data_IF_686641667656
#
_entry.id   IF_686641667656
#
_cell.length_a   1.000
_cell.length_b   1.000
_cell.length_c   1.000
_cell.angle_alpha   90.00
_cell.angle_beta   90.00
_cell.angle_gamma   90.00
#
_symmetry.space_group_name_H-M   'P 1'
#
loop_
_entity.id
_entity.type
_entity.pdbx_description
1 polymer ?
#
# COMPACT_ATOMS: atom_id res chain seq x y z
N UNK A 1 41.15 36.98 -39.23
CA UNK A 1 40.54 36.39 -37.96
C UNK A 1 39.09 36.28 -37.34
N UNK A 2 38.56 35.27 -37.64
CA UNK A 2 37.40 35.04 -37.58
C UNK A 2 37.22 34.39 -35.92
N UNK A 3 36.60 35.25 -34.98
CA UNK A 3 36.02 34.39 -33.51
C UNK A 3 34.74 33.70 -33.70
N UNK A 4 34.88 32.64 -33.64
CA UNK A 4 34.03 31.85 -33.06
C UNK A 4 32.91 31.89 -31.86
N UNK A 5 31.99 31.94 -31.79
CA UNK A 5 31.09 31.93 -30.93
C UNK A 5 31.09 30.40 -30.23
N UNK A 6 31.42 30.11 -29.44
CA UNK A 6 31.09 28.93 -28.98
C UNK A 6 29.78 28.98 -28.08
N UNK A 7 28.64 29.01 -28.40
CA UNK A 7 27.57 28.49 -27.92
C UNK A 7 27.72 27.06 -26.93
N UNK A 8 27.57 27.61 -25.70
CA UNK A 8 27.48 26.19 -24.59
C UNK A 8 25.67 25.99 -24.80
N UNK A 9 25.54 24.76 -25.43
CA UNK A 9 24.25 24.44 -25.27
C UNK A 9 24.51 23.53 -24.16
N UNK A 10 23.88 23.92 -23.12
CA UNK A 10 23.42 23.13 -21.76
C UNK A 10 22.50 21.87 -22.33
N UNK A 11 23.06 20.73 -22.33
CA UNK A 11 22.38 19.19 -22.31
C UNK A 11 22.12 19.16 -20.66
N UNK A 12 20.55 19.28 -20.27
CA UNK A 12 20.37 19.26 -19.48
C UNK A 12 20.09 17.38 -19.56
N UNK A 13 20.93 17.14 -18.43
CA UNK A 13 20.70 15.68 -18.15
C UNK A 13 19.46 15.26 -17.33
N UNK A 14 19.12 14.75 -18.24
CA UNK A 14 17.74 14.26 -17.59
C UNK A 14 17.99 13.03 -16.73
N UNK A 15 18.36 13.07 -15.66
CA UNK A 15 18.36 12.03 -14.50
C UNK A 15 17.01 11.54 -14.54
N UNK A 16 16.67 10.54 -15.48
CA UNK A 16 15.43 9.58 -15.27
C UNK A 16 15.21 8.33 -13.73
N UNK A 17 15.76 9.42 -12.88
CA UNK A 17 15.60 8.67 -11.26
C UNK A 17 14.57 8.02 -10.69
N UNK A 18 14.41 6.91 -10.85
CA UNK A 18 13.05 5.95 -10.93
C UNK A 18 13.34 6.26 -8.89
N UNK A 19 11.85 6.76 -8.72
CA UNK A 19 11.80 7.11 -7.07
C UNK A 19 10.64 6.31 -6.84
N UNK A 20 10.66 5.73 -5.42
CA UNK A 20 9.48 4.84 -5.09
C UNK A 20 8.20 5.28 -4.64
N UNK A 21 7.49 4.49 -5.47
CA UNK A 21 5.65 4.94 -5.18
C UNK A 21 5.37 4.61 -4.11
N UNK A 22 4.74 6.21 -3.34
CA UNK A 22 4.69 6.47 -1.94
C UNK A 22 3.16 6.26 -1.52
N UNK A 23 2.80 4.86 -1.18
CA UNK A 23 2.36 4.29 0.14
C UNK A 23 2.67 2.25 0.30
N UNK A 24 3.75 1.94 0.84
CA UNK A 24 4.00 1.28 1.73
C UNK A 24 3.63 1.80 3.16
N UNK A 25 3.22 0.68 4.09
CA UNK A 25 2.88 1.00 5.32
C UNK A 25 3.93 0.08 5.95
N UNK A 26 4.38 0.28 7.21
CA UNK A 26 5.39 -0.82 8.16
C UNK A 26 3.91 -1.25 9.07
N UNK A 27 4.49 -2.39 9.90
CA UNK A 27 3.67 -3.39 10.46
C UNK A 27 2.69 -2.31 10.69
N UNK A 28 2.51 -1.53 12.11
CA UNK A 28 1.53 -0.31 12.43
C UNK A 28 0.58 0.56 11.58
N UNK A 29 1.39 0.80 10.79
CA UNK A 29 0.02 1.45 9.24
C UNK A 29 -0.60 0.01 9.13
N UNK A 30 -0.15 -1.08 8.42
CA UNK A 30 -0.97 -2.09 7.93
C UNK A 30 -2.45 -2.50 8.97
N UNK A 31 -1.72 -2.79 10.14
CA UNK A 31 -2.37 -3.35 11.02
C UNK A 31 -3.61 -2.32 11.55
N UNK A 32 -3.31 -1.03 11.70
CA UNK A 32 -3.92 -0.17 11.90
C UNK A 32 -5.04 -0.04 10.80
N UNK A 33 -5.14 -0.25 9.71
CA UNK A 33 -5.89 -0.57 8.98
C UNK A 33 -6.77 -1.31 8.74
N UNK A 34 -5.88 -2.81 9.27
CA UNK A 34 -7.02 -3.95 9.46
C UNK A 34 -7.38 -3.68 10.95
N UNK A 35 -7.55 -3.25 11.42
CA UNK A 35 -8.01 -2.94 13.39
C UNK A 35 -9.41 -2.26 12.95
N UNK A 36 -8.82 -0.95 11.82
CA UNK A 36 -9.84 0.09 11.70
C UNK A 36 -11.03 -1.15 10.67
N UNK A 37 -10.72 -1.40 10.13
CA UNK A 37 -11.53 -2.18 9.36
C UNK A 37 -12.48 -3.24 10.17
N UNK A 38 -11.73 -4.51 11.07
CA UNK A 38 -12.01 -5.29 11.83
C UNK A 38 -13.34 -4.51 12.97
N UNK A 39 -13.14 -3.27 13.39
CA UNK A 39 -14.08 -2.76 14.28
C UNK A 39 -15.34 -2.04 13.45
N UNK A 40 -15.18 -1.65 12.10
CA UNK A 40 -16.30 -1.30 11.07
C UNK A 40 -16.74 -2.38 10.71
N UNK A 41 -17.07 -3.83 10.94
CA UNK A 41 -17.85 -5.26 10.59
C UNK A 41 -18.49 -5.50 11.33
N UNK A 42 -19.82 -5.80 10.86
CA UNK A 42 -20.34 -7.15 12.41
C UNK A 42 -20.00 -8.26 12.34
N UNK A 43 -19.63 -8.08 14.12
CA UNK A 43 -19.34 -9.48 14.29
C UNK A 43 -19.23 -10.67 13.73
N UNK A 44 -20.19 -10.69 12.81
CA UNK A 44 -20.65 -12.10 12.31
C UNK A 44 -19.83 -12.38 11.06
N UNK A 45 -19.39 -11.20 10.24
CA UNK A 45 -18.55 -11.20 9.19
C UNK A 45 -17.34 -10.95 9.34
N UNK A 46 -16.31 -10.33 11.19
CA UNK A 46 -15.25 -10.60 11.57
C UNK A 46 -14.94 -11.88 11.96
N UNK A 47 -15.94 -13.28 12.51
CA UNK A 47 -16.15 -13.71 12.62
C UNK A 47 -15.62 -15.31 11.76
N UNK A 48 -16.61 -14.86 10.28
CA UNK A 48 -16.64 -15.32 8.86
C UNK A 48 -14.93 -15.67 8.59
N UNK A 49 -14.50 -14.64 8.41
CA UNK A 49 -13.18 -14.11 8.04
C UNK A 49 -11.87 -14.66 8.49
N UNK A 50 -12.35 -14.61 10.43
CA UNK A 50 -11.14 -15.14 11.44
C UNK A 50 -10.81 -16.46 11.43
N UNK A 51 -12.36 -17.05 11.24
CA UNK A 51 -12.46 -18.25 11.07
C UNK A 51 -11.43 -18.68 9.45
N UNK A 52 -11.34 -18.44 8.66
CA UNK A 52 -10.68 -18.71 7.33
C UNK A 52 -9.07 -18.77 7.74
N UNK A 53 -8.80 -17.44 8.05
CA UNK A 53 -7.30 -16.80 8.12
C UNK A 53 -6.86 -17.81 9.49
N UNK A 54 -7.48 -18.17 10.53
CA UNK A 54 -7.20 -19.19 11.83
C UNK A 54 -6.73 -20.74 11.21
N UNK A 55 -7.12 -20.90 10.17
CA UNK A 55 -6.28 -22.06 9.44
C UNK A 55 -4.94 -22.16 8.98
N UNK A 56 -4.35 -20.83 9.15
CA UNK A 56 -2.95 -20.63 8.52
C UNK A 56 -2.31 -20.56 9.58
N UNK A 57 -2.80 -20.83 10.85
CA UNK A 57 -1.90 -20.30 12.43
C UNK A 57 -0.69 -21.08 12.87
N UNK A 58 -1.03 -22.48 12.12
CA UNK A 58 0.07 -23.72 12.37
C UNK A 58 1.43 -23.47 11.33
N UNK A 59 0.87 -22.78 10.72
CA UNK A 59 2.48 -22.09 8.99
C UNK A 59 2.56 -20.64 9.62
N UNK A 60 1.42 -19.98 9.64
CA UNK A 60 1.99 -18.46 10.17
C UNK A 60 1.54 -17.57 11.62
N UNK A 61 1.86 -18.04 12.64
CA UNK A 61 1.68 -17.87 14.02
C UNK A 61 1.30 -16.09 13.87
N UNK A 62 -0.24 -16.29 14.50
CA UNK A 62 -0.56 -15.04 15.30
C UNK A 62 -1.00 -14.10 13.81
N UNK A 63 -1.15 -14.87 12.29
CA UNK A 63 -2.08 -14.28 11.31
C UNK A 63 -3.01 -14.24 11.15
N UNK A 64 -4.11 -14.85 12.20
CA UNK A 64 -5.38 -15.66 12.42
C UNK A 64 -6.69 -14.47 12.30
N UNK A 65 -6.08 -13.26 12.68
CA UNK A 65 -6.99 -12.39 13.43
C UNK A 65 -6.88 -11.28 11.77
N UNK A 66 -8.23 -10.36 11.73
CA UNK A 66 -8.10 -9.79 10.34
C UNK A 66 -6.60 -8.08 10.15
N UNK A 67 -6.74 -7.96 11.45
CA UNK A 67 -5.91 -7.01 11.99
C UNK A 67 -3.90 -7.83 11.80
N UNK A 68 -3.97 -8.61 12.27
CA UNK A 68 -2.82 -9.24 12.07
C UNK A 68 -2.44 -10.07 10.78
N UNK A 69 -3.10 -10.44 10.35
CA UNK A 69 -2.76 -10.72 9.04
C UNK A 69 -2.37 -9.95 8.08
N UNK A 70 -2.34 -8.63 8.12
CA UNK A 70 -2.67 -7.25 7.10
C UNK A 70 -0.68 -7.50 7.05
N UNK A 71 -0.35 -7.69 7.80
CA UNK A 71 1.54 -7.80 7.75
C UNK A 71 1.77 -9.51 6.61
N UNK A 72 1.06 -9.73 6.88
CA UNK A 72 1.54 -11.15 6.36
C UNK A 72 2.05 -10.77 4.98
N UNK A 73 1.89 -10.65 4.30
CA UNK A 73 2.28 -10.47 2.54
C UNK A 73 4.37 -9.73 2.98
N UNK A 74 4.23 -9.11 3.95
CA UNK A 74 5.90 -8.69 4.69
C UNK A 74 6.56 -9.98 5.20
N UNK A 75 5.68 -10.60 5.75
CA UNK A 75 6.16 -11.84 6.59
C UNK A 75 6.70 -12.66 5.40
N UNK A 76 5.84 -13.58 4.85
CA UNK A 76 5.70 -14.44 3.66
C UNK A 76 7.48 -14.30 2.33
N UNK A 77 7.51 -12.72 2.43
CA UNK A 77 8.22 -12.66 1.24
C UNK A 77 10.03 -13.04 2.08
N UNK A 78 10.06 -12.91 3.29
CA UNK A 78 11.92 -12.89 4.38
C UNK A 78 11.99 -14.49 3.69
N UNK A 79 13.28 -14.13 3.32
CA UNK A 79 14.38 -15.19 3.24
C UNK A 79 15.50 -15.11 4.24
N UNK A 80 15.83 -14.74 4.78
CA UNK A 80 16.69 -14.82 6.32
C UNK A 80 16.34 -13.98 7.26
N UNK A 81 17.02 -14.30 8.17
CA UNK A 81 16.48 -13.27 9.59
C UNK A 81 17.16 -12.60 9.11
N UNK A 82 16.75 -11.19 9.77
CA UNK A 82 17.54 -9.81 9.61
C UNK A 82 16.77 -8.59 11.05
N UNK A 83 17.37 -7.21 10.79
CA UNK A 83 16.67 -6.77 11.81
C UNK A 83 14.66 -6.45 11.44
N UNK A 84 14.39 -6.29 10.51
CA UNK A 84 13.21 -6.31 9.90
C UNK A 84 12.11 -8.03 9.92
N UNK A 85 13.35 -8.87 9.56
CA UNK A 85 12.29 -10.04 9.57
C UNK A 85 13.35 -10.99 10.92
N UNK A 86 11.99 -11.16 11.79
CA UNK A 86 12.48 -11.83 12.72
C UNK A 86 12.04 -13.53 12.84
N UNK A 87 11.76 -13.71 11.73
CA UNK A 87 11.12 -14.92 11.02
C UNK A 87 10.95 -15.13 9.86
N UNK A 88 12.11 -16.43 9.42
CA UNK A 88 11.99 -16.32 8.10
C UNK A 88 10.90 -17.87 7.67
N UNK A 89 9.83 -17.32 7.58
CA UNK A 89 8.78 -18.22 7.46
C UNK A 89 8.77 -19.00 6.08
N UNK A 90 9.09 -20.22 6.68
CA UNK A 90 9.04 -21.09 4.86
C UNK A 90 7.59 -21.42 4.78
N UNK A 91 6.90 -21.51 3.21
CA UNK A 91 7.69 -21.32 1.96
C UNK A 91 7.80 -19.77 2.54
N UNK A 92 9.43 -19.19 1.72
CA UNK A 92 9.80 -17.91 1.26
C UNK A 92 9.27 -17.19 0.10
N UNK A 93 8.49 -16.57 -0.29
CA UNK A 93 7.94 -16.36 -1.42
C UNK A 93 8.05 -14.64 -2.53
N UNK A 94 9.21 -14.80 -2.42
CA UNK A 94 10.05 -13.24 -2.60
C UNK A 94 9.19 -12.55 -4.07
N UNK A 95 8.45 -13.12 -4.59
CA UNK A 95 7.58 -12.72 -6.43
C UNK A 95 6.60 -11.44 -5.66
N UNK A 96 5.88 -12.10 -4.20
CA UNK A 96 5.18 -10.97 -2.83
C UNK A 96 5.57 -9.71 -3.31
N UNK A 97 6.96 -9.13 -3.47
CA UNK A 97 7.72 -8.02 -3.17
C UNK A 97 7.07 -7.03 -4.38
N UNK A 98 6.72 -8.05 -5.85
CA UNK A 98 6.18 -6.92 -6.68
C UNK A 98 4.79 -6.47 -5.83
N UNK A 99 4.03 -7.30 -5.47
CA UNK A 99 2.25 -7.11 -5.26
C UNK A 99 2.29 -6.27 -3.91
N UNK A 100 3.50 -5.69 -3.70
CA UNK A 100 2.88 -4.18 -2.73
C UNK A 100 3.12 -3.20 -3.86
N UNK A 101 3.74 -2.87 -4.39
CA UNK A 101 3.18 -1.59 -5.41
C UNK A 101 2.87 -1.34 -6.79
N UNK A 102 2.99 -0.76 -7.08
CA UNK A 102 2.60 -0.32 -8.72
C UNK A 102 3.45 0.92 -9.04
N UNK A 103 4.31 0.69 -10.05
CA UNK A 103 5.65 1.56 -10.77
C UNK A 103 5.06 2.55 -11.53
N UNK A 104 4.48 3.42 -11.17
CA UNK A 104 3.83 4.29 -12.23
C UNK A 104 4.99 5.57 -12.86
N UNK A 105 5.14 5.97 -13.66
CA UNK A 105 6.17 6.94 -14.09
C UNK A 105 5.84 8.58 -13.62
N UNK A 106 6.66 9.33 -12.87
CA UNK A 106 6.34 10.73 -12.39
C UNK A 106 7.72 11.47 -12.65
N UNK A 107 7.26 12.53 -12.80
CA UNK A 107 8.16 13.77 -12.99
C UNK A 107 8.16 14.54 -11.71
N UNK A 108 8.73 14.54 -10.82
CA UNK A 108 9.26 14.71 -9.48
C UNK A 108 9.21 16.71 -9.00
N UNK A 109 9.02 16.94 -10.51
CA UNK A 109 9.37 18.75 -10.58
C UNK A 109 7.48 18.99 -10.75
N UNK A 110 6.85 17.90 -10.70
CA UNK A 110 5.37 18.67 -10.74
C UNK A 110 5.11 18.33 -12.14
N UNK A 111 5.84 18.22 -12.96
CA UNK A 111 5.88 18.33 -14.37
C UNK A 111 4.68 16.57 -14.71
N UNK A 112 3.70 16.70 -16.41
CA UNK A 112 3.35 15.51 -16.48
C UNK A 112 4.57 15.15 -17.14
N UNK A 113 4.66 13.18 -17.24
CA UNK A 113 4.96 12.56 -17.73
C UNK A 113 4.40 12.23 -19.14
N UNK A 114 5.48 12.70 -20.16
CA UNK A 114 5.08 12.57 -21.46
C UNK A 114 3.69 13.63 -21.98
N UNK A 115 3.60 14.88 -20.77
CA UNK A 115 2.11 15.54 -21.30
C UNK A 115 1.12 14.70 -21.20
N UNK A 116 0.71 13.71 -20.26
CA UNK A 116 0.22 12.89 -19.73
C UNK A 116 -0.47 13.46 -18.60
N UNK A 117 -2.04 13.02 -19.26
CA UNK A 117 -2.81 13.56 -17.52
C UNK A 117 -2.87 12.70 -16.59
N UNK A 118 -2.64 12.94 -14.82
CA UNK A 118 -3.10 12.08 -13.86
C UNK A 118 -4.21 10.99 -14.65
N UNK A 119 -4.28 10.44 -15.50
CA UNK A 119 -5.69 9.68 -15.08
C UNK A 119 -5.56 7.89 -16.29
N UNK A 120 -6.28 7.25 -16.09
CA UNK A 120 -6.26 6.04 -16.35
C UNK A 120 -5.25 5.34 -17.55
N UNK A 121 -4.69 6.04 -18.55
CA UNK A 121 -3.61 5.89 -19.52
C UNK A 121 -2.62 6.07 -18.94
N UNK A 122 -1.95 6.72 -17.64
CA UNK A 122 -0.91 6.16 -17.37
C UNK A 122 -0.36 4.73 -16.67
N UNK A 123 -1.65 3.91 -16.83
CA UNK A 123 -1.68 2.68 -16.49
C UNK A 123 -0.64 2.23 -17.66
N UNK A 124 -1.02 2.41 -18.86
CA UNK A 124 -0.33 1.76 -20.25
C UNK A 124 1.23 2.26 -20.62
N UNK A 125 2.00 2.70 -19.69
CA UNK A 125 2.89 3.26 -18.71
C UNK A 125 3.42 2.16 -18.11
N UNK A 126 3.24 1.40 -17.03
CA UNK A 126 3.26 0.87 -16.03
C UNK A 126 4.98 0.38 -16.09
N UNK A 127 5.81 0.78 -15.38
CA UNK A 127 7.48 0.33 -15.11
C UNK A 127 7.49 -0.88 -14.31
N UNK A 128 6.60 -1.87 -13.74
CA UNK A 128 6.61 -2.49 -12.57
C UNK A 128 5.81 -2.57 -11.67
N UNK A 129 5.96 -3.38 -11.00
CA UNK A 129 4.81 -3.66 -9.92
C UNK A 129 3.30 -4.49 -10.33
N UNK A 130 2.97 -5.59 -9.44
CA UNK A 130 1.84 -6.04 -9.50
C UNK A 130 0.62 -5.78 -8.62
N UNK A 131 0.84 -5.12 -7.83
CA UNK A 131 -0.15 -4.72 -6.68
C UNK A 131 -1.75 -4.76 -7.36
N UNK A 132 -1.71 -4.02 -8.44
CA UNK A 132 -3.33 -3.63 -8.92
C UNK A 132 -3.84 -4.88 -9.75
N UNK A 133 -2.76 -5.95 -10.21
CA UNK A 133 -3.45 -6.91 -10.77
C UNK A 133 -3.82 -8.18 -9.86
N UNK A 134 -2.84 -8.18 -8.54
CA UNK A 134 -3.20 -8.76 -7.67
C UNK A 134 -4.62 -8.64 -7.16
N UNK A 135 -4.85 -7.35 -6.49
CA UNK A 135 -6.18 -6.81 -5.93
C UNK A 135 -7.39 -6.95 -6.50
N UNK A 136 -6.99 -7.02 -8.11
CA UNK A 136 -8.58 -6.91 -9.15
C UNK A 136 -8.44 -8.76 -9.22
N UNK A 137 -6.99 -9.60 -9.24
CA UNK A 137 -7.51 -11.16 -9.04
C UNK A 137 -7.65 -11.45 -8.10
N UNK A 138 -7.64 -11.15 -6.57
CA UNK A 138 -8.47 -11.60 -5.65
C UNK A 138 -9.56 -10.93 -5.74
N UNK A 139 -10.29 -10.31 -6.27
CA UNK A 139 -11.65 -10.25 -6.29
C UNK A 139 -12.37 -10.14 -7.26
N UNK A 140 -11.90 -10.72 -8.34
CA UNK A 140 -12.24 -11.74 -9.54
C UNK A 140 -12.28 -12.91 -9.13
N UNK A 141 -11.49 -13.34 -8.15
CA UNK A 141 -11.47 -14.77 -8.18
C UNK A 141 -12.58 -15.46 -7.09
N UNK A 142 -12.75 -14.13 -6.20
CA UNK A 142 -14.20 -14.82 -5.19
C UNK A 142 -15.54 -14.63 -5.73
N UNK A 143 -15.44 -14.11 -7.24
CA UNK A 143 -17.15 -14.58 -8.57
C UNK A 143 -17.02 -15.94 -8.48
N UNK A 144 -16.01 -16.69 -8.48
CA UNK A 144 -16.34 -17.67 -8.98
C UNK A 144 -16.03 -19.20 -8.16
N UNK A 145 -16.60 -20.25 -8.01
CA UNK A 145 -16.32 -21.31 -7.58
C UNK A 145 -14.72 -21.64 -8.07
N UNK A 146 -14.24 -22.71 -7.20
CA UNK A 146 -12.48 -22.42 -7.00
C UNK A 146 -12.28 -23.86 -8.24
N UNK A 147 -11.02 -23.28 -8.73
CA UNK A 147 -10.41 -24.00 -10.04
C UNK A 147 -9.07 -23.56 -8.94
N UNK A 148 -7.96 -24.58 -9.92
CA UNK A 148 -6.59 -24.68 -8.69
C UNK A 148 -5.60 -23.71 -9.67
N UNK A 149 -5.22 -22.40 -8.64
CA UNK A 149 -4.39 -21.63 -9.18
C UNK A 149 -2.91 -22.07 -9.27
N UNK A 150 -2.84 -22.19 -10.11
CA UNK A 150 -0.81 -22.49 -10.58
C UNK A 150 -0.31 -21.01 -11.58
N UNK A 151 0.54 -19.83 -11.02
CA UNK A 151 0.55 -18.85 -11.74
C UNK A 151 2.68 -18.59 -11.15
N UNK A 152 3.47 -19.08 -11.78
CA UNK A 152 4.67 -18.91 -11.89
C UNK A 152 4.90 -18.21 -12.75
N UNK A 153 6.24 -17.44 -13.87
CA UNK A 153 7.29 -17.35 -13.03
C UNK A 153 8.08 -15.41 -13.49
N UNK A 154 8.79 -15.05 -12.82
CA UNK A 154 10.02 -14.11 -12.93
C UNK A 154 10.15 -12.76 -13.37
N UNK A 155 11.16 -11.93 -12.32
CA UNK A 155 12.19 -11.25 -12.29
C UNK A 155 12.62 -9.57 -12.61
N UNK A 156 12.59 -8.67 -11.44
CA UNK A 156 13.63 -8.24 -10.74
C UNK A 156 13.35 -6.28 -11.14
N UNK A 157 13.56 -5.77 -10.51
CA UNK A 157 14.61 -4.57 -9.81
C UNK A 157 14.38 -3.24 -10.07
N UNK A 158 14.55 -2.49 -8.94
CA UNK A 158 15.10 -0.91 -8.75
C UNK A 158 14.95 -0.52 -7.43
N UNK A 159 16.28 -0.34 -6.68
CA UNK A 159 17.18 0.70 -6.04
C UNK A 159 16.53 1.63 -4.92
N UNK A 160 16.95 2.19 -4.58
CA UNK A 160 16.70 3.01 -3.29
C UNK A 160 17.78 4.42 -3.54
N UNK A 161 17.34 5.27 -2.73
CA UNK A 161 18.04 6.63 -2.76
C UNK A 161 17.30 7.75 -1.26
N UNK A 162 18.59 7.82 -0.95
CA UNK A 162 18.09 8.15 0.81
C UNK A 162 18.02 9.60 1.39
N UNK A 163 16.78 10.53 1.77
CA UNK A 163 17.01 11.25 2.97
C UNK A 163 17.22 10.88 4.27
N UNK A 164 17.81 11.24 4.80
CA UNK A 164 18.75 10.53 6.56
C UNK A 164 17.60 10.38 7.85
N UNK A 165 18.02 9.67 8.77
CA UNK A 165 17.75 8.68 9.91
C UNK A 165 16.07 7.68 9.57
N UNK A 166 16.02 7.65 8.51
CA UNK A 166 14.74 6.33 7.61
C UNK A 166 15.26 6.22 6.47
N UNK A 167 16.42 6.39 5.39
CA UNK A 167 17.10 6.12 4.65
C UNK A 167 16.68 6.56 3.26
N UNK A 168 15.43 6.31 3.13
CA UNK A 168 14.77 6.71 2.01
C UNK A 168 13.48 7.79 2.09
N UNK A 169 12.87 8.65 0.96
CA UNK A 169 11.48 8.83 1.32
C UNK A 169 10.48 8.18 1.35
N UNK A 170 10.32 7.12 0.95
CA UNK A 170 9.16 5.84 1.54
C UNK A 170 9.60 5.38 2.51
N UNK A 171 10.45 5.33 3.47
CA UNK A 171 10.44 4.64 5.19
C UNK A 171 10.18 5.68 5.20
N UNK A 172 10.01 7.14 5.43
CA UNK A 172 9.63 8.77 6.17
C UNK A 172 7.87 8.16 6.28
N UNK A 173 7.76 7.90 4.67
CA UNK A 173 5.96 7.58 4.91
C UNK A 173 5.49 6.00 5.10
N UNK A 174 5.92 5.20 5.08
CA UNK A 174 5.89 3.76 5.69
C UNK A 174 5.39 3.89 6.95
N UNK A 175 6.21 4.59 7.78
CA UNK A 175 6.31 4.59 9.37
C UNK A 175 5.22 6.54 9.50
N UNK A 176 4.66 6.89 8.83
CA UNK A 176 3.95 7.99 9.23
C UNK A 176 4.90 9.16 9.91
N UNK A 177 5.67 9.36 9.23
CA UNK A 177 6.59 10.38 9.50
C UNK A 177 7.10 10.70 10.80
N UNK A 178 6.48 9.07 11.46
CA UNK A 178 7.81 9.12 13.15
C UNK A 178 6.57 8.25 14.05
N UNK A 179 5.40 8.72 13.79
CA UNK A 179 4.05 8.53 14.32
C UNK A 179 3.87 6.78 14.45
N UNK A 180 4.31 5.94 13.31
CA UNK A 180 3.78 4.50 13.46
C UNK A 180 5.13 4.03 13.08
N UNK A 181 6.03 3.67 14.04
CA UNK A 181 7.45 3.15 13.51
C UNK A 181 7.77 2.11 13.93
N UNK A 182 7.00 1.47 14.05
CA UNK A 182 7.37 -0.33 14.14
C UNK A 182 6.95 -0.98 12.66
N UNK A 183 9.04 -1.69 12.42
CA UNK A 183 8.91 -2.26 11.20
C UNK A 183 9.55 -3.44 11.74
N UNK A 184 9.23 -4.43 12.27
CA UNK A 184 10.08 -5.82 12.68
C UNK A 184 9.18 -7.32 12.01
N UNK A 185 8.22 -6.98 11.06
CA UNK A 185 7.73 -8.21 10.22
C UNK A 185 7.48 -9.33 11.72
N UNK A 186 6.97 -8.92 12.70
CA UNK A 186 7.14 -9.49 13.95
C UNK A 186 5.85 -10.90 14.07
N UNK A 187 6.29 -12.13 13.87
CA UNK A 187 5.07 -13.04 14.15
C UNK A 187 4.51 -12.46 15.33
N UNK A 188 5.20 -11.85 16.79
CA UNK A 188 4.48 -11.86 18.27
C UNK A 188 4.03 -10.29 17.87
N UNK A 189 2.93 -10.20 18.03
CA UNK A 189 2.08 -8.87 18.11
C UNK A 189 2.09 -8.23 19.85
N UNK A 190 2.05 -9.30 20.57
CA UNK A 190 1.47 -8.83 22.37
C UNK A 190 1.83 -7.47 22.55
N UNK A 191 3.63 -6.96 22.17
CA UNK A 191 4.20 -5.97 22.54
C UNK A 191 3.52 -4.92 21.71
N UNK A 192 2.81 -5.03 20.87
CA UNK A 192 2.45 -3.69 20.17
C UNK A 192 0.71 -3.72 19.88
N UNK A 193 -0.18 -4.46 20.46
CA UNK A 193 -1.10 -4.89 20.10
C UNK A 193 -2.22 -3.31 21.05
N UNK A 194 -1.30 -2.85 22.05
CA UNK A 194 -2.18 -1.37 23.01
C UNK A 194 -2.04 -0.29 21.67
N UNK A 195 -1.04 -0.60 20.76
CA UNK A 195 -0.51 0.67 19.90
C UNK A 195 -1.77 0.73 19.12
N UNK A 196 -2.37 0.21 18.54
CA UNK A 196 -3.89 -0.07 17.81
C UNK A 196 -4.98 0.30 18.68
N UNK A 197 -5.10 0.88 19.52
CA UNK A 197 -6.15 1.46 20.58
C UNK A 197 -6.39 2.73 19.80
N UNK A 198 -4.81 3.07 19.05
CA UNK A 198 -5.39 4.26 17.80
C UNK A 198 -6.46 3.99 16.81
N UNK A 199 -6.93 3.08 16.40
CA UNK A 199 -7.72 2.56 15.68
C UNK A 199 -9.03 3.33 15.45
N UNK A 200 -9.68 3.89 16.83
CA UNK A 200 -11.30 4.11 17.43
C UNK A 200 -10.83 5.67 17.10
N UNK A 201 -9.68 5.98 17.67
CA UNK A 201 -9.68 7.58 17.09
C UNK A 201 -9.41 7.96 15.90
N UNK A 202 -8.80 6.76 14.96
CA UNK A 202 -8.87 7.30 13.40
C UNK A 202 -10.16 6.57 12.79
N UNK A 203 -11.41 6.21 13.18
CA UNK A 203 -12.67 5.91 12.82
C UNK A 203 -13.25 7.62 13.07
N UNK A 204 -13.04 7.93 14.33
CA UNK A 204 -13.55 8.98 14.80
C UNK A 204 -13.05 10.03 13.63
N UNK A 205 -12.11 10.38 12.66
CA UNK A 205 -11.43 11.21 12.20
C UNK A 205 -12.70 11.23 10.49
N UNK A 206 -13.10 9.73 10.32
CA UNK A 206 -14.17 9.78 9.16
C UNK A 206 -15.10 10.45 8.91
N UNK A 207 -15.85 11.47 9.39
CA UNK A 207 -16.42 12.43 9.10
C UNK A 207 -16.68 13.39 8.83
N UNK A 208 -14.97 13.72 8.64
CA UNK A 208 -14.10 15.13 8.88
C UNK A 208 -13.06 14.59 7.47
N UNK A 209 -12.83 13.49 7.32
CA UNK A 209 -11.78 13.51 6.37
C UNK A 209 -12.93 12.75 4.72
N UNK A 210 -12.35 13.84 3.47
CA UNK A 210 -12.82 14.16 2.62
C UNK A 210 -12.52 12.81 1.56
N UNK A 211 -13.38 11.74 1.05
CA UNK A 211 -13.00 10.78 0.13
C UNK A 211 -13.47 10.82 -0.68
N UNK A 212 -12.88 10.68 -1.77
CA UNK A 212 -12.76 11.05 -3.34
C UNK A 212 -14.05 9.95 -3.86
N UNK A 213 -13.35 8.66 -3.45
CA UNK A 213 -13.86 7.51 -4.44
C UNK A 213 -14.33 6.64 -3.13
N UNK A 214 -14.79 6.89 -2.31
CA UNK A 214 -15.94 6.54 -0.82
C UNK A 214 -16.38 5.22 -1.53
N UNK A 215 -16.07 4.24 -0.85
CA UNK A 215 -16.72 2.53 -1.24
C UNK A 215 -18.09 2.71 -0.11
N UNK A 216 -18.26 3.96 0.36
CA UNK A 216 -19.62 3.47 1.17
C UNK A 216 -20.63 3.35 0.22
N UNK A 217 -21.32 3.81 -1.27
CA UNK A 217 -21.85 3.34 -1.92
C UNK A 217 -22.31 2.36 -2.32
N UNK A 218 -21.07 1.04 -1.99
CA UNK A 218 -21.16 -0.57 -2.22
C UNK A 218 -21.67 -1.29 -1.11
N UNK A 219 -21.80 -0.47 -0.01
CA UNK A 219 -22.22 -0.88 1.43
C UNK A 219 -23.47 -2.21 1.22
N UNK A 220 -24.51 -1.87 0.41
CA UNK A 220 -25.40 -2.54 0.14
C UNK A 220 -25.70 -3.07 -1.39
N UNK A 221 -24.93 -2.91 -2.35
CA UNK A 221 -25.00 -3.73 -3.70
C UNK A 221 -24.31 -5.24 -2.99
N UNK A 222 -24.90 -6.44 -4.19
CA UNK A 222 -24.28 -7.28 -4.66
C UNK A 222 -22.50 -7.34 -4.89
N UNK A 223 -22.05 -8.69 -4.54
CA UNK A 223 -20.25 -9.02 -4.55
C UNK A 223 -20.50 -8.74 -6.52
N UNK A 224 -21.42 -9.03 -7.08
CA UNK A 224 -21.10 -9.00 -8.89
C UNK A 224 -21.08 -7.38 -9.33
N UNK A 225 -21.95 -6.55 -8.23
CA UNK A 225 -21.59 -4.96 -8.76
C UNK A 225 -20.66 -4.61 -7.92
N UNK A 226 -20.45 -5.00 -6.85
CA UNK A 226 -18.73 -4.21 -5.95
C UNK A 226 -17.87 -5.02 -7.04
N UNK A 227 -17.92 -6.17 -8.05
CA UNK A 227 -16.47 -6.98 -8.67
C UNK A 227 -16.89 -6.11 -9.99
N UNK A 228 -17.91 -6.24 -10.29
CA UNK A 228 -18.05 -4.70 -11.47
C UNK A 228 -17.31 -3.26 -11.02
N UNK A 229 -17.41 -2.82 -10.22
CA UNK A 229 -17.34 -1.45 -9.58
C UNK A 229 -15.94 -1.35 -9.64
N UNK A 230 -15.45 -2.30 -8.60
CA UNK A 230 -13.81 -2.47 -8.65
C UNK A 230 -12.62 -2.76 -9.21
N UNK A 231 -13.68 -3.77 -10.17
CA UNK A 231 -12.49 -4.60 -11.77
C UNK A 231 -12.71 -3.41 -12.92
N UNK A 232 -14.03 -4.06 -13.61
CA UNK A 232 -14.42 -3.49 -14.86
C UNK A 232 -14.94 -2.24 -14.82
N UNK A 233 -15.22 -1.40 -14.10
CA UNK A 233 -14.92 0.11 -14.10
C UNK A 233 -13.81 0.53 -13.34
N UNK A 234 -12.97 -0.23 -13.12
CA UNK A 234 -11.41 0.22 -12.46
C UNK A 234 -11.44 1.08 -11.38
N UNK A 235 -12.44 1.10 -10.50
CA UNK A 235 -12.04 1.67 -9.27
C UNK A 235 -11.32 1.79 -8.41
N UNK A 236 -10.59 0.37 -8.40
CA UNK A 236 -9.28 0.36 -8.01
C UNK A 236 -8.01 0.96 -8.29
N UNK A 237 -8.08 1.13 -9.69
CA UNK A 237 -7.15 1.59 -10.75
C UNK A 237 -7.29 3.26 -9.87
N UNK A 238 -8.30 3.76 -10.09
CA UNK A 238 -9.02 5.14 -9.76
C UNK A 238 -7.90 5.63 -8.53
N UNK A 239 -8.52 4.43 -7.42
CA UNK A 239 -7.78 4.83 -5.62
C UNK A 239 -6.02 5.17 -5.85
N UNK A 240 -5.52 3.84 -7.14
CA UNK A 240 -4.13 3.98 -7.02
C UNK A 240 -3.90 5.46 -7.63
N UNK A 241 -4.48 5.92 -8.77
CA UNK A 241 -4.13 7.15 -9.63
C UNK A 241 -4.74 8.10 -7.92
N UNK A 242 -5.23 8.15 -7.54
CA UNK A 242 -5.54 8.84 -6.12
C UNK A 242 -4.21 9.17 -5.17
N UNK A 243 -3.53 7.95 -4.94
CA UNK A 243 -2.61 8.25 -4.29
C UNK A 243 -0.90 8.33 -4.88
N UNK A 244 -0.75 8.41 -6.13
CA UNK A 244 0.18 8.77 -7.24
C UNK A 244 0.18 10.10 -7.66
N UNK A 245 -1.73 10.72 -7.53
CA UNK A 245 -1.93 12.24 -7.33
C UNK A 245 -1.01 12.93 -6.23
N UNK A 246 -1.50 12.06 -4.97
CA UNK A 246 -0.77 12.66 -3.65
C UNK A 246 0.83 12.52 -3.72
N UNK A 247 1.76 11.47 -4.04
CA UNK A 247 2.86 11.25 -4.37
C UNK A 247 3.27 12.38 -5.48
N UNK A 248 2.76 12.97 -6.47
CA UNK A 248 3.20 13.72 -7.26
C UNK A 248 2.97 15.44 -6.20
N UNK A 249 2.02 15.65 -5.96
CA UNK A 249 1.72 17.01 -5.52
C UNK A 249 1.57 17.37 -4.18
N UNK A 250 1.92 16.54 -2.89
CA UNK A 250 2.39 16.69 -1.64
C UNK A 250 3.72 16.11 -1.69
N UNK A 251 4.23 14.83 -1.49
CA UNK A 251 5.07 13.90 -1.13
C UNK A 251 6.56 14.61 -1.91
N UNK A 252 6.33 14.71 -3.57
CA UNK A 252 7.86 15.31 -4.07
C UNK A 252 7.65 16.49 -4.10
N UNK A 253 6.58 17.37 -4.59
CA UNK A 253 6.28 18.66 -4.27
C UNK A 253 7.30 19.66 -3.26
N UNK A 254 6.78 18.80 -2.14
CA UNK A 254 7.16 19.35 -0.58
C UNK A 254 8.66 18.45 -0.11
N UNK A 255 9.50 17.97 -1.13
CA UNK A 255 10.70 17.68 -0.03
C UNK A 255 11.86 18.58 -1.04
N UNK A 256 12.63 18.90 -0.69
CA UNK A 256 13.94 18.99 -1.32
C UNK A 256 14.76 18.53 -2.15
N UNK A 257 14.91 18.27 -3.35
CA UNK A 257 14.92 17.27 -4.25
C UNK A 257 16.39 17.62 -4.73
N UNK A 258 17.25 18.86 -4.29
CA UNK A 258 18.27 19.36 -4.76
C UNK A 258 19.51 18.44 -4.08
N UNK A 259 20.21 17.51 -4.88
CA UNK A 259 21.30 16.57 -4.42
C UNK A 259 22.20 17.74 -3.73
N UNK A 260 23.07 17.69 -2.54
CA UNK A 260 24.20 18.46 -2.15
C UNK A 260 25.24 17.98 -2.67
N UNK A 261 26.80 18.68 -3.09
CA UNK A 261 28.09 18.28 -3.64
C UNK A 261 27.93 16.91 -3.25
N UNK A 262 28.05 16.47 -2.04
CA UNK A 262 28.23 14.81 -2.14
C UNK A 262 27.11 13.88 -2.51
N UNK A 263 26.38 14.41 -3.55
CA UNK A 263 25.06 13.52 -4.46
C UNK A 263 24.06 13.15 -3.20
N UNK A 264 24.01 13.28 -2.03
CA UNK A 264 23.15 13.13 -0.40
C UNK A 264 21.53 14.15 -0.74
N UNK A 265 20.53 13.81 -0.54
CA UNK A 265 20.02 14.67 -0.82
C UNK A 265 19.24 15.56 0.93
N UNK A 266 19.03 16.80 0.95
CA UNK A 266 18.72 17.51 2.36
C UNK A 266 17.42 16.25 3.53
N UNK A 267 18.15 16.59 4.42
CA UNK A 267 16.74 15.72 5.13
C UNK A 267 15.39 16.56 5.20
N UNK A 268 14.67 15.32 5.49
CA UNK A 268 12.83 16.80 5.37
C UNK A 268 13.20 17.48 6.56
N UNK A 269 12.09 18.86 6.96
CA UNK A 269 12.24 19.08 7.43
C UNK A 269 10.76 18.57 8.75
N UNK A 270 10.95 19.23 10.26
CA UNK A 270 10.38 18.70 11.42
C UNK A 270 8.97 18.79 10.55
N UNK A 271 8.67 19.78 10.09
CA UNK A 271 7.02 20.61 9.38
C UNK A 271 6.72 19.89 8.44
N UNK A 272 7.19 18.96 7.80
CA UNK A 272 7.22 17.80 6.92
C UNK A 272 6.97 16.59 7.39
N UNK A 273 7.81 16.07 8.32
CA UNK A 273 7.46 15.35 8.73
C UNK A 273 5.82 14.76 9.80
N UNK A 274 6.07 16.23 10.51
CA UNK A 274 4.42 16.50 10.98
C UNK A 274 3.16 16.48 9.85
N UNK A 275 2.99 16.81 8.79
CA UNK A 275 2.36 16.48 7.14
C UNK A 275 2.19 15.38 7.02
N UNK A 276 3.68 14.56 7.19
CA UNK A 276 3.76 13.03 6.92
C UNK A 276 2.62 12.31 7.66
N UNK A 277 2.69 12.80 9.00
CA UNK A 277 1.74 12.03 10.00
C UNK A 277 0.68 12.26 9.87
N UNK A 278 0.21 13.69 10.10
CA UNK A 278 -1.23 14.10 9.50
C UNK A 278 -2.18 13.21 8.22
N UNK A 279 -1.14 13.58 7.04
CA UNK A 279 -1.97 12.78 6.10
C UNK A 279 -1.71 11.25 6.24
N UNK A 280 -0.95 10.62 6.73
CA UNK A 280 -1.18 9.31 7.05
C UNK A 280 -2.17 8.51 7.85
N UNK A 281 -2.47 9.41 8.81
CA UNK A 281 -3.69 9.23 9.41
C UNK A 281 -4.76 9.12 8.81
N UNK A 282 -5.33 10.24 8.26
CA UNK A 282 -6.35 10.19 7.26
C UNK A 282 -6.52 9.65 6.24
N UNK A 283 -5.60 8.85 5.53
CA UNK A 283 -5.07 7.66 4.40
C UNK A 283 -5.39 6.74 5.12
N UNK A 284 -4.54 6.60 6.47
CA UNK A 284 -4.73 4.93 7.02
C UNK A 284 -6.62 4.72 6.85
N UNK A 285 -7.17 6.29 7.34
CA UNK A 285 -8.73 6.32 8.01
C UNK A 285 -9.20 5.59 6.73
N UNK A 286 -9.10 6.24 5.34
CA UNK A 286 -9.74 5.89 4.39
C UNK A 286 -9.58 4.26 4.05
N UNK A 287 -8.49 4.08 4.24
CA UNK A 287 -7.88 2.63 3.42
C UNK A 287 -8.48 1.66 4.38
N UNK A 288 -9.05 1.70 5.76
CA UNK A 288 -9.78 0.66 6.72
C UNK A 288 -10.96 0.70 6.38
N UNK A 289 -12.01 2.01 5.99
CA UNK A 289 -13.06 2.03 5.80
C UNK A 289 -13.36 1.70 4.51
N UNK A 290 -12.36 1.75 3.32
CA UNK A 290 -12.92 0.90 2.40
C UNK A 290 -12.33 -0.19 2.17
N UNK A 291 -11.85 -1.11 3.08
CA UNK A 291 -11.47 -2.38 3.37
C UNK A 291 -12.53 -3.01 4.15
N UNK A 292 -12.92 -2.17 4.97
CA UNK A 292 -14.26 -2.99 5.89
C UNK A 292 -15.17 -3.22 4.57
N UNK A 293 -15.70 -2.65 3.62
CA UNK A 293 -16.60 -2.42 3.06
C UNK A 293 -16.07 -3.93 1.83
N UNK A 294 -15.03 -4.35 1.53
CA UNK A 294 -14.33 -5.08 0.49
C UNK A 294 -14.83 -6.30 1.38
N UNK A 295 -14.17 -6.00 3.06
CA UNK A 295 -14.23 -7.61 3.54
C UNK A 295 -15.57 -7.75 4.47
N UNK A 296 -17.10 -7.23 4.08
CA UNK A 296 -18.35 -7.39 4.69
C UNK A 296 -18.80 -8.30 3.43
N UNK A 297 -18.03 -8.13 2.36
CA UNK A 297 -18.22 -8.82 1.13
C UNK A 297 -17.67 -10.12 1.04
N UNK A 298 -16.55 -10.36 1.02
CA UNK A 298 -15.84 -11.15 1.13
C UNK A 298 -16.55 -12.24 2.31
N UNK A 299 -17.10 -12.03 3.38
CA UNK A 299 -17.47 -12.79 4.33
C UNK A 299 -19.18 -12.90 3.55
N UNK A 300 -20.09 -11.99 3.10
CA UNK A 300 -20.71 -12.92 2.60
C UNK A 300 -20.39 -13.61 1.45
N UNK A 301 -20.01 -13.55 0.36
CA UNK A 301 -19.24 -14.93 -0.54
C UNK A 301 -18.82 -16.03 0.72
N UNK A 302 -18.13 -15.66 1.59
CA UNK A 302 -17.56 -17.43 2.13
C UNK A 302 -19.12 -18.38 3.11
N UNK A 303 -19.85 -17.43 2.85
CA UNK A 303 -20.83 -17.82 3.71
C UNK A 303 -21.91 -18.23 2.36
N UNK A 304 -21.80 -17.83 1.62
CA UNK A 304 -22.57 -18.61 -0.12
C UNK A 304 -21.85 -19.69 -0.37
N UNK A 305 -20.64 -19.34 -0.50
CA UNK A 305 -19.75 -20.71 -1.26
C UNK A 305 -19.45 -21.88 -0.25
N UNK A 306 -20.24 -21.70 1.17
CA UNK A 306 -19.79 -22.82 2.22
C UNK A 306 -18.33 -23.16 2.69
N UNK A 307 -17.67 -21.80 2.17
CA UNK A 307 -16.18 -21.92 2.51
C UNK A 307 -15.71 -21.62 4.41
N UNK A 308 -16.28 -21.27 4.74
CA UNK A 308 -16.48 -20.82 6.31
C UNK A 308 -16.70 -22.38 7.21
N UNK A 309 -16.13 -21.84 8.25
CA UNK A 309 -16.56 -23.19 9.05
C UNK A 309 -18.36 -22.78 9.57
N UNK A 310 -19.26 -23.92 9.87
CA UNK A 310 -20.28 -23.80 10.83
C UNK A 310 -20.36 -23.91 12.05
N UNK A 311 -20.08 -23.39 12.79
CA UNK A 311 -19.93 -23.74 13.99
C UNK A 311 -21.16 -24.23 14.26
#
# INVERSE_FOLDING_TARGET
MKIAGVSLTVTAVASTGFLPTTQGWWDNGHMLVGEMAKQLLDEADVTTIESILSRWDEDFPNTGEITTTAVWMDIVKCTAESSTCLTPASPSITSISDWHYINLPLHINGDKWEDKDTDLTLYDDIMGGDGISVIEGVVKSFNRQPLPAQLYPHLRRSTSAAPHSRGNPHAVWDAAGGLYSLNKWSLNIDSFRPTLENASELIALLPSVQDNITFSQYVNVTYNELNTALVTNQVLREVALETYNFANTIVYSNLDLNATSSGTYPCPSASYLAMVGEISQKRIAIAGSRLAVVLKHFAAQLRVLGLHVAN
#
